data_IF_488600869655
#
_entry.id   IF_488600869655
#
_cell.length_a   1.000
_cell.length_b   1.000
_cell.length_c   1.000
_cell.angle_alpha   90.00
_cell.angle_beta   90.00
_cell.angle_gamma   90.00
#
_symmetry.space_group_name_H-M   'P 1'
#
loop_
_entity.id
_entity.type
_entity.pdbx_description
1 polymer ?
#
# COMPACT_ATOMS: atom_id res chain seq x y z
N UNK A 1 1.68 5.43 -24.34
CA UNK A 1 2.50 5.28 -22.87
C UNK A 1 2.26 3.76 -22.54
N UNK A 2 3.33 2.64 -22.25
CA UNK A 2 2.86 1.71 -21.77
C UNK A 2 2.44 1.49 -20.33
N UNK A 3 1.77 0.33 -20.48
CA UNK A 3 0.94 -0.15 -19.21
C UNK A 3 1.59 -0.76 -18.26
N UNK A 4 1.42 -0.54 -16.99
CA UNK A 4 2.14 -0.90 -16.03
C UNK A 4 1.88 -0.83 -14.33
N UNK A 5 2.35 -1.66 -13.30
CA UNK A 5 1.61 -1.60 -12.07
C UNK A 5 3.37 -1.42 -11.50
N UNK A 6 3.39 -0.32 -10.38
CA UNK A 6 4.11 -1.36 -9.31
C UNK A 6 3.78 -1.23 -8.18
N UNK A 7 3.71 -2.32 -6.95
CA UNK A 7 4.07 -2.08 -5.77
C UNK A 7 5.04 -1.93 -4.96
N UNK A 8 4.87 -1.03 -3.31
CA UNK A 8 5.39 -0.51 -2.92
C UNK A 8 4.68 -0.65 -1.75
N UNK A 9 5.55 -1.39 -0.49
CA UNK A 9 5.76 -1.68 0.44
C UNK A 9 6.60 -2.11 1.54
N UNK A 10 6.65 -1.38 2.83
CA UNK A 10 8.07 -2.08 4.04
C UNK A 10 7.49 -3.50 4.51
N UNK A 11 6.37 -3.94 4.10
CA UNK A 11 6.00 -5.28 5.20
C UNK A 11 5.46 -6.04 4.03
N UNK A 12 5.81 -5.98 3.21
CA UNK A 12 5.26 -6.61 1.67
C UNK A 12 4.87 -8.27 1.83
N UNK A 13 3.58 -8.38 2.28
CA UNK A 13 3.43 -10.14 2.16
C UNK A 13 3.49 -11.12 0.78
N UNK A 14 4.51 -11.86 0.51
CA UNK A 14 4.53 -12.67 -0.91
C UNK A 14 3.05 -13.62 -1.04
N UNK A 15 2.17 -12.77 -1.53
CA UNK A 15 0.75 -13.58 -2.28
C UNK A 15 1.73 -15.01 -3.04
N UNK A 16 1.50 -16.11 -2.31
CA UNK A 16 1.96 -17.80 -3.32
C UNK A 16 2.98 -18.10 -2.89
N UNK A 17 4.31 -17.68 -1.55
CA UNK A 17 5.22 -18.07 -0.76
C UNK A 17 4.01 -19.33 0.61
N UNK A 18 3.13 -19.35 0.21
CA UNK A 18 1.97 -20.38 1.09
C UNK A 18 2.29 -21.78 1.22
N UNK A 19 3.61 -22.46 1.81
CA UNK A 19 3.71 -23.97 1.53
C UNK A 19 2.70 -24.51 2.50
N UNK A 20 1.48 -25.02 1.51
CA UNK A 20 0.61 -25.87 1.77
C UNK A 20 1.51 -27.45 2.71
N UNK A 21 1.45 -27.10 3.88
CA UNK A 21 1.92 -28.57 4.58
C UNK A 21 3.06 -28.43 5.72
N UNK A 22 3.62 -27.78 5.40
CA UNK A 22 4.83 -27.61 6.59
C UNK A 22 4.63 -26.57 7.88
N UNK A 23 4.92 -27.17 9.05
CA UNK A 23 4.35 -26.17 10.16
C UNK A 23 5.40 -25.91 10.57
N UNK A 24 6.68 -25.89 9.93
CA UNK A 24 7.79 -24.85 10.32
C UNK A 24 8.36 -23.58 9.68
N UNK A 25 7.64 -23.75 8.46
CA UNK A 25 7.38 -22.35 7.43
C UNK A 25 6.96 -20.81 7.35
N UNK A 26 5.92 -21.35 8.34
CA UNK A 26 4.90 -20.09 8.68
C UNK A 26 5.62 -19.28 8.83
N UNK A 27 6.90 -19.33 9.70
CA UNK A 27 7.56 -17.30 10.05
C UNK A 27 7.70 -17.19 8.88
N UNK A 28 6.10 -16.01 8.96
CA UNK A 28 6.11 -14.61 8.10
C UNK A 28 7.04 -13.90 8.37
N UNK A 29 8.39 -13.52 7.78
CA UNK A 29 9.38 -12.47 7.79
C UNK A 29 9.00 -10.70 7.32
N UNK A 30 8.68 -9.75 7.56
CA UNK A 30 8.47 -8.66 7.00
C UNK A 30 9.65 -8.74 6.27
N UNK A 31 9.36 -7.82 5.25
CA UNK A 31 10.06 -7.70 3.89
C UNK A 31 10.17 -6.75 3.14
N UNK A 32 10.69 -5.69 2.72
CA UNK A 32 10.92 -4.83 1.97
C UNK A 32 10.47 -5.33 0.49
N UNK A 33 9.42 -4.66 -0.29
CA UNK A 33 8.85 -5.33 -1.39
C UNK A 33 9.96 -4.71 -2.03
N UNK A 34 9.98 -5.62 -3.73
CA UNK A 34 11.67 -5.61 -4.40
C UNK A 34 11.56 -4.10 -4.85
N UNK A 35 10.51 -3.38 -5.27
CA UNK A 35 10.61 -1.88 -5.96
C UNK A 35 10.83 -1.09 -4.97
N UNK A 36 11.34 -1.09 -3.56
CA UNK A 36 11.83 -0.70 -2.31
C UNK A 36 13.40 -0.96 -2.14
N UNK A 37 13.83 -1.51 -2.59
CA UNK A 37 15.30 -1.87 -2.11
C UNK A 37 16.28 -1.21 -3.14
N UNK A 38 17.36 -1.07 -2.53
CA UNK A 38 18.39 0.29 -3.29
C UNK A 38 18.07 1.55 -3.30
N UNK A 39 18.63 2.48 -3.85
CA UNK A 39 18.62 3.80 -3.92
C UNK A 39 17.32 4.36 -4.45
N UNK A 40 16.95 3.26 -5.83
CA UNK A 40 15.77 3.85 -6.35
C UNK A 40 14.33 4.06 -5.36
N UNK A 41 14.21 2.52 -4.71
CA UNK A 41 13.42 2.60 -3.88
C UNK A 41 13.54 3.52 -2.51
N UNK A 42 14.57 4.25 -2.23
CA UNK A 42 14.55 5.18 -1.64
C UNK A 42 13.81 6.39 -2.12
N UNK A 43 14.34 7.24 -3.21
CA UNK A 43 13.68 7.60 -4.35
C UNK A 43 13.00 8.19 -3.99
N UNK A 44 11.72 6.64 -4.09
CA UNK A 44 10.28 6.34 -4.46
C UNK A 44 9.56 7.00 -3.14
N UNK A 45 10.54 6.30 -2.18
CA UNK A 45 9.68 6.33 -0.69
C UNK A 45 9.87 8.08 -0.58
N UNK A 46 10.99 8.97 -0.46
CA UNK A 46 10.99 10.16 -0.38
C UNK A 46 9.84 10.70 -1.53
N UNK A 47 9.36 10.48 -2.61
CA UNK A 47 9.15 11.74 -3.38
C UNK A 47 7.46 11.12 -2.76
N UNK A 48 7.02 9.74 -2.23
CA UNK A 48 5.56 9.33 -2.52
C UNK A 48 5.38 10.20 -0.50
N UNK A 49 6.09 10.75 0.04
CA UNK A 49 6.33 10.84 1.47
C UNK A 49 4.85 12.21 1.63
N UNK A 50 4.54 13.06 1.05
CA UNK A 50 3.70 14.33 0.72
C UNK A 50 1.88 13.57 0.69
N UNK A 51 1.88 12.48 -0.15
CA UNK A 51 0.68 12.16 -0.76
C UNK A 51 0.65 10.96 0.69
N UNK A 52 1.93 10.48 1.16
CA UNK A 52 1.68 9.03 2.15
C UNK A 52 0.56 10.11 3.52
N UNK A 53 1.17 11.31 3.64
CA UNK A 53 0.91 11.99 5.02
C UNK A 53 -0.66 12.49 4.98
N UNK A 54 -1.06 12.79 3.79
CA UNK A 54 -2.17 13.35 3.37
C UNK A 54 -3.29 12.44 3.20
N UNK A 55 -3.09 11.22 3.02
CA UNK A 55 -3.89 9.87 3.22
C UNK A 55 -3.82 9.82 4.66
N UNK A 56 -2.99 9.22 4.82
CA UNK A 56 -2.78 9.26 6.89
C UNK A 56 -3.40 10.14 7.66
N UNK A 57 -3.35 11.66 7.56
CA UNK A 57 -3.67 12.76 8.18
C UNK A 57 -5.70 12.26 7.38
N UNK A 58 -6.14 12.29 6.46
CA UNK A 58 -7.40 11.99 5.77
C UNK A 58 -7.70 10.51 6.64
N UNK A 59 -7.38 9.71 7.16
CA UNK A 59 -7.71 8.41 8.01
C UNK A 59 -7.98 8.62 9.46
N UNK A 60 -6.85 9.23 9.70
CA UNK A 60 -7.20 9.81 11.21
C UNK A 60 -7.61 10.29 11.32
N UNK A 61 -8.76 11.44 10.79
CA UNK A 61 -10.11 11.96 10.27
C UNK A 61 -11.55 11.10 10.32
N UNK A 62 -11.20 10.31 8.97
CA UNK A 62 -12.34 9.22 8.84
C UNK A 62 -12.38 8.35 9.92
N UNK A 63 -11.40 7.70 10.23
CA UNK A 63 -11.53 6.26 10.74
C UNK A 63 -10.34 6.46 12.02
N UNK A 64 -10.61 7.42 12.74
CA UNK A 64 -8.70 7.54 13.88
C UNK A 64 -8.36 6.04 14.70
N UNK A 65 -9.98 4.91 14.78
CA UNK A 65 -8.82 4.06 15.74
C UNK A 65 -8.27 3.09 14.54
N UNK A 66 -8.32 3.33 13.44
CA UNK A 66 -7.43 2.55 12.08
C UNK A 66 -6.18 3.06 11.85
N UNK A 67 -6.28 4.52 11.84
CA UNK A 67 -4.75 5.14 11.79
C UNK A 67 -4.08 5.02 13.20
N UNK A 68 -4.98 5.06 14.37
CA UNK A 68 -3.93 4.52 15.47
C UNK A 68 -3.17 2.56 15.42
N UNK A 69 -4.15 1.99 14.74
CA UNK A 69 -3.98 0.84 14.73
C UNK A 69 -2.51 0.64 13.58
N UNK A 70 -2.62 0.97 12.29
CA UNK A 70 -1.12 1.47 11.43
C UNK A 70 -0.05 1.81 11.88
N UNK A 71 -0.10 2.48 13.14
CA UNK A 71 0.60 3.79 13.54
C UNK A 71 1.63 2.83 14.46
N UNK A 72 0.98 1.71 15.08
CA UNK A 72 1.03 1.04 16.06
C UNK A 72 1.63 -0.03 15.46
N UNK A 73 1.12 -0.94 13.93
CA UNK A 73 1.65 -1.22 13.25
C UNK A 73 3.44 -1.25 13.17
N UNK A 74 3.62 0.09 12.36
CA UNK A 74 4.79 0.72 11.69
C UNK A 74 5.28 0.70 12.66
N UNK A 75 5.35 0.86 14.21
CA UNK A 75 6.62 1.21 15.24
C UNK A 75 6.50 0.09 15.68
N UNK A 76 5.63 -1.02 15.82
CA UNK A 76 6.11 -2.35 16.12
C UNK A 76 7.03 -3.05 14.71
N UNK A 77 7.07 -2.49 13.78
CA UNK A 77 7.67 -2.80 12.86
C UNK A 77 8.63 -2.35 12.67
N UNK A 78 9.32 -1.39 13.23
CA UNK A 78 10.53 -0.93 13.45
C UNK A 78 11.38 -1.01 14.54
N UNK A 79 10.76 -1.79 15.65
CA UNK A 79 11.29 -2.17 16.91
C UNK A 79 11.92 -3.89 16.59
N UNK A 80 10.91 -4.57 15.71
CA UNK A 80 11.05 -5.73 15.04
C UNK A 80 12.57 -5.80 14.31
N UNK A 81 12.42 -5.23 13.08
CA UNK A 81 13.52 -4.75 12.61
C UNK A 81 14.97 -4.49 13.26
N UNK A 82 14.55 -3.34 14.17
CA UNK A 82 16.12 -3.15 14.92
C UNK A 82 16.34 -4.36 15.67
N UNK A 83 15.61 -5.30 15.97
CA UNK A 83 15.99 -6.42 16.44
C UNK A 83 16.35 -7.35 15.87
N UNK A 84 15.98 -7.76 14.59
CA UNK A 84 16.90 -8.61 13.83
C UNK A 84 17.71 -7.76 12.88
N UNK A 85 18.30 -6.35 13.24
CA UNK A 85 19.44 -5.71 12.50
C UNK A 85 19.18 -5.51 11.36
N UNK A 86 17.96 -5.23 11.20
CA UNK A 86 17.16 -5.07 9.24
C UNK A 86 17.73 -3.40 9.16
N UNK A 87 18.76 -3.44 8.94
CA UNK A 87 19.11 -1.54 8.48
C UNK A 87 18.32 -1.16 7.36
N UNK A 88 18.63 -2.24 6.45
CA UNK A 88 17.73 -1.35 4.75
C UNK A 88 15.92 -1.19 5.17
N UNK A 89 15.50 -2.06 5.75
CA UNK A 89 13.73 -2.13 6.65
C UNK A 89 13.83 -0.93 7.07
N UNK A 90 15.00 -0.37 7.98
CA UNK A 90 14.94 0.53 9.20
C UNK A 90 14.86 1.93 8.19
N UNK A 91 15.53 1.98 7.15
CA UNK A 91 16.20 2.51 6.60
C UNK A 91 14.87 3.28 5.71
N UNK A 92 13.87 2.49 5.13
CA UNK A 92 12.79 2.29 4.51
C UNK A 92 12.41 3.16 5.81
N UNK A 93 11.10 2.15 6.91
CA UNK A 93 10.09 3.15 7.78
C UNK A 93 10.90 4.29 8.10
N UNK A 94 12.33 4.75 8.59
CA UNK A 94 12.36 6.25 8.65
C UNK A 94 12.14 7.01 7.57
N UNK A 95 11.74 7.09 6.06
CA UNK A 95 11.17 7.21 4.99
C UNK A 95 9.82 7.76 4.76
N UNK A 96 9.43 5.99 5.45
CA UNK A 96 7.58 5.75 4.82
C UNK A 96 6.89 6.80 5.90
N UNK A 97 6.00 7.89 4.85
CA UNK A 97 5.64 8.68 5.59
C UNK A 97 3.61 8.28 5.68
N UNK A 98 3.86 7.39 5.12
CA UNK A 98 2.21 6.58 5.26
C UNK A 98 2.23 5.78 6.34
N UNK A 99 0.50 5.56 7.34
CA UNK A 99 -0.06 4.25 8.31
C UNK A 99 -0.47 3.17 6.95
N UNK A 100 -0.54 3.75 5.93
CA UNK A 100 -1.13 2.46 5.18
C UNK A 100 0.75 1.27 4.79
N UNK A 101 0.03 0.24 4.36
CA UNK A 101 1.10 -0.91 4.64
C UNK A 101 1.44 -0.96 3.37
N UNK A 102 0.81 -0.56 2.10
CA UNK A 102 1.06 -0.55 0.66
C UNK A 102 0.70 0.48 -0.10
N UNK A 103 1.21 1.05 -1.07
CA UNK A 103 1.17 1.67 -2.36
C UNK A 103 1.33 1.48 -3.55
N UNK A 104 0.43 1.45 -4.23
CA UNK A 104 0.37 1.13 -5.56
C UNK A 104 0.25 1.97 -6.85
N UNK A 105 0.71 2.15 -7.82
CA UNK A 105 0.92 2.75 -8.69
C UNK A 105 0.68 2.47 -10.18
N UNK A 106 -0.37 2.92 -10.50
CA UNK A 106 -1.47 1.88 -11.82
C UNK A 106 -1.24 3.15 -12.57
N UNK A 107 -0.58 2.91 -13.79
CA UNK A 107 -0.59 3.49 -15.16
C UNK A 107 -1.01 3.03 -16.47
N UNK A 108 -2.03 3.61 -16.86
CA UNK A 108 -2.64 3.25 -17.88
C UNK A 108 -3.28 1.32 -18.07
N UNK A 109 -3.29 1.63 -16.99
CA UNK A 109 -4.42 -0.03 -16.94
C UNK A 109 -5.82 0.09 -16.59
N UNK A 110 -6.54 -0.54 -17.53
CA UNK A 110 -8.05 -0.62 -17.04
C UNK A 110 -7.78 -2.13 -15.91
N UNK A 111 -8.43 -2.08 -14.59
CA UNK A 111 -8.73 -3.25 -13.88
C UNK A 111 -10.09 -4.07 -13.70
N UNK A 112 -9.73 -4.98 -14.49
CA UNK A 112 -10.75 -6.05 -14.22
C UNK A 112 -11.77 -6.48 -13.21
N UNK A 113 -13.36 -6.40 -13.47
CA UNK A 113 -14.12 -6.47 -12.38
C UNK A 113 -13.32 -7.76 -11.44
N UNK A 114 -13.08 -7.03 -10.20
CA UNK A 114 -12.69 -8.20 -9.36
C UNK A 114 -12.96 -7.64 -7.33
N UNK A 115 -13.01 -8.31 -7.02
CA UNK A 115 -12.83 -7.96 -5.19
C UNK A 115 -11.59 -8.74 -4.64
N UNK A 116 -11.23 -8.12 -3.46
CA UNK A 116 -10.11 -8.42 -2.86
C UNK A 116 -10.11 -9.48 -1.73
N UNK A 117 -10.12 -10.86 -2.34
CA UNK A 117 -10.79 -11.46 -1.17
C UNK A 117 -10.09 -12.11 0.14
N UNK A 118 -8.55 -11.24 0.17
CA UNK A 118 -8.10 -11.67 1.39
C UNK A 118 -7.89 -10.11 2.27
N UNK A 119 -8.56 -9.37 1.76
CA UNK A 119 -8.66 -8.21 2.93
C UNK A 119 -9.60 -8.03 3.65
N UNK A 120 -9.32 -7.95 5.13
CA UNK A 120 -10.12 -8.47 6.37
C UNK A 120 -11.54 -7.04 6.17
N UNK A 121 -12.45 -7.18 6.62
CA UNK A 121 -13.68 -6.13 6.52
C UNK A 121 -13.52 -4.55 6.95
N UNK A 122 -12.61 -4.64 8.06
CA UNK A 122 -11.82 -3.23 8.30
C UNK A 122 -10.85 -2.66 7.52
N UNK A 123 -10.42 -3.15 6.99
CA UNK A 123 -9.33 -2.73 5.71
C UNK A 123 -9.63 -1.65 5.35
N UNK A 124 -9.10 -0.86 4.81
CA UNK A 124 -9.52 0.55 4.01
C UNK A 124 -8.60 0.74 2.76
N UNK A 125 -8.61 0.62 1.65
CA UNK A 125 -7.59 0.93 0.34
C UNK A 125 -8.16 2.64 -0.06
N UNK A 126 -7.35 3.76 0.11
CA UNK A 126 -7.62 5.19 -1.06
C UNK A 126 -7.05 4.96 -2.07
N UNK A 127 -7.90 5.24 -3.24
CA UNK A 127 -7.34 5.41 -4.48
C UNK A 127 -7.11 6.94 -5.03
N UNK A 128 -6.46 7.05 -6.03
CA UNK A 128 -6.61 8.26 -6.30
C UNK A 128 -5.96 8.56 -7.61
N UNK A 129 -6.32 9.11 -8.40
CA UNK A 129 -6.28 9.10 -10.13
C UNK A 129 -5.44 10.81 -10.26
N UNK A 130 -4.17 10.34 -11.34
CA UNK A 130 -3.50 11.70 -11.36
C UNK A 130 -3.21 11.80 -12.89
N UNK A 131 -3.42 12.50 -13.53
CA UNK A 131 -3.12 12.32 -14.74
C UNK A 131 -4.12 13.44 -15.98
N UNK A 132 -3.31 13.37 -16.57
CA UNK A 132 -3.79 13.97 -18.15
C UNK A 132 -4.67 12.56 -18.82
N UNK A 133 -6.48 12.49 -18.90
CA UNK A 133 -6.78 11.21 -19.98
C UNK A 133 -8.15 11.33 -20.07
N UNK A 134 -8.95 10.67 -20.78
CA UNK A 134 -10.18 10.89 -21.01
C UNK A 134 -11.46 10.78 -20.09
N UNK A 135 -12.29 10.50 -20.13
CA UNK A 135 -13.18 10.40 -19.28
C UNK A 135 -13.54 9.11 -18.85
N UNK A 136 -13.07 8.57 -17.14
CA UNK A 136 -13.24 7.25 -17.02
C UNK A 136 -13.93 7.09 -15.88
N UNK A 137 -14.34 5.79 -15.85
CA UNK A 137 -15.38 5.58 -14.49
C UNK A 137 -14.66 4.80 -13.49
N UNK A 138 -15.36 4.78 -12.22
CA UNK A 138 -15.39 3.76 -11.23
C UNK A 138 -16.40 3.10 -10.78
N UNK A 139 -16.54 1.98 -11.81
CA UNK A 139 -17.50 1.27 -11.19
C UNK A 139 -17.66 -0.06 -9.80
N UNK A 140 -18.71 0.25 -9.15
CA UNK A 140 -18.74 -0.18 -7.88
C UNK A 140 -19.70 -1.42 -7.82
N UNK A 141 -19.75 -2.07 -9.16
CA UNK A 141 -20.72 -2.85 -9.47
C UNK A 141 -21.52 -3.76 -8.21
N UNK A 142 -21.22 -3.90 -7.48
CA UNK A 142 -22.00 -4.64 -5.76
C UNK A 142 -22.36 -3.95 -4.86
N UNK A 143 -22.55 -2.48 -5.33
CA UNK A 143 -22.72 -1.21 -4.99
C UNK A 143 -24.09 -0.60 -5.90
N UNK A 144 -24.14 -0.80 -7.11
CA UNK A 144 -24.46 -0.36 -8.22
C UNK A 144 -24.04 1.03 -8.28
N UNK A 145 -23.30 1.56 -8.03
CA UNK A 145 -22.70 2.74 -8.09
C UNK A 145 -21.26 2.90 -9.54
N UNK A 146 -22.07 3.78 -10.15
CA UNK A 146 -20.79 4.33 -11.01
C UNK A 146 -20.46 5.88 -10.96
N UNK A 147 -19.29 5.78 -10.61
CA UNK A 147 -18.29 7.44 -10.16
C UNK A 147 -17.60 7.59 -11.43
N UNK A 148 -17.73 8.80 -11.74
CA UNK A 148 -16.64 9.62 -12.45
C UNK A 148 -15.53 9.72 -11.44
N UNK A 149 -13.92 9.16 -12.43
CA UNK A 149 -12.79 8.80 -12.01
C UNK A 149 -12.51 9.59 -12.36
N UNK A 150 -12.34 11.19 -12.65
CA UNK A 150 -11.80 12.28 -13.60
C UNK A 150 -10.28 12.31 -12.77
N UNK A 151 -9.24 13.05 -13.22
CA UNK A 151 -8.06 13.19 -12.42
C UNK A 151 -8.08 14.56 -11.65
N UNK A 152 -7.26 13.84 -10.40
CA UNK A 152 -7.55 14.37 -9.14
C UNK A 152 -9.14 13.68 -8.18
N UNK A 153 -9.86 12.80 -8.64
CA UNK A 153 -10.51 12.37 -7.89
C UNK A 153 -10.01 10.95 -6.79
N UNK A 154 -10.19 11.78 -5.40
CA UNK A 154 -10.02 10.53 -4.56
C UNK A 154 -11.47 9.42 -4.39
N UNK A 155 -11.05 8.21 -4.05
CA UNK A 155 -12.23 7.21 -3.73
C UNK A 155 -12.23 6.34 -2.48
#
# INVERSE_FOLDING_TARGET
LTPGCINISPCWFQQGREVIGDPQVQKFTPELSANLKGDRGREITVSTQRLGLLASAALRVMHPELYFAGLHTMLRLGEWAEKQGDVELLDCLKNWASVFNVATVMCNQSTPPHRDPKCPPEALDIMMSVGEYGPVVMDLTNLGITLGYQSGTMV
#
